data_IF_906719024489
#
_entry.id   IF_906719024489
#
_cell.length_a   1.000
_cell.length_b   1.000
_cell.length_c   1.000
_cell.angle_alpha   90.00
_cell.angle_beta   90.00
_cell.angle_gamma   90.00
#
_symmetry.space_group_name_H-M   'P 1'
#
loop_
_entity.id
_entity.type
_entity.pdbx_description
1 polymer ?
#
# COMPACT_ATOMS: atom_id res chain seq x y z
N UNK A 1 16.76 -10.28 14.97
CA UNK A 1 16.32 -8.80 15.52
C UNK A 1 17.24 -8.05 14.01
N UNK A 2 18.71 -7.76 14.11
CA UNK A 2 19.21 -7.02 12.97
C UNK A 2 19.15 -7.52 11.77
N UNK A 3 19.72 -8.97 11.37
CA UNK A 3 19.44 -9.56 9.80
C UNK A 3 17.77 -9.45 9.23
N UNK A 4 16.73 -9.30 10.26
CA UNK A 4 15.61 -9.31 9.77
C UNK A 4 14.88 -7.93 9.48
N UNK A 5 15.37 -7.00 9.93
CA UNK A 5 15.25 -5.53 9.94
C UNK A 5 16.11 -5.40 8.10
N UNK A 6 16.75 -6.13 8.40
CA UNK A 6 17.70 -5.97 6.88
C UNK A 6 17.12 -6.63 5.66
N UNK A 7 16.46 -7.87 6.32
CA UNK A 7 15.51 -8.54 5.06
C UNK A 7 14.48 -7.56 4.14
N UNK A 8 13.86 -6.72 5.28
CA UNK A 8 12.58 -5.77 5.20
C UNK A 8 13.50 -4.81 4.49
N UNK A 9 13.94 -3.97 4.71
CA UNK A 9 14.83 -2.89 3.96
C UNK A 9 15.17 -3.63 2.28
N UNK A 10 15.71 -5.06 2.58
CA UNK A 10 16.07 -4.81 1.03
C UNK A 10 15.06 -5.46 0.21
N UNK A 11 13.81 -6.22 0.50
CA UNK A 11 12.70 -5.98 -0.05
C UNK A 11 12.06 -4.94 -0.47
N UNK A 12 11.90 -4.01 0.29
CA UNK A 12 11.74 -2.63 0.24
C UNK A 12 12.31 -1.60 -1.24
N UNK A 13 13.78 -2.40 -1.08
CA UNK A 13 14.70 -2.13 -1.96
C UNK A 13 13.99 -1.94 -3.50
N UNK A 14 13.90 -3.32 -3.77
CA UNK A 14 13.48 -3.83 -4.80
C UNK A 14 11.89 -3.34 -5.28
N UNK A 15 11.04 -2.72 -4.60
CA UNK A 15 9.88 -1.90 -4.62
C UNK A 15 10.03 -0.57 -5.66
N UNK A 16 9.33 -0.38 -6.60
CA UNK A 16 9.75 0.83 -7.61
C UNK A 16 8.24 1.53 -6.93
N UNK A 17 8.50 2.86 -6.63
CA UNK A 17 7.29 4.05 -6.81
C UNK A 17 6.67 3.98 -7.52
N UNK A 18 5.42 4.60 -7.96
CA UNK A 18 4.87 4.58 -9.28
C UNK A 18 3.87 5.65 -9.01
N UNK A 19 3.87 6.84 -10.09
CA UNK A 19 2.88 7.72 -9.81
C UNK A 19 1.46 7.42 -10.26
N UNK A 20 0.36 7.62 -10.28
CA UNK A 20 -0.60 7.64 -11.13
C UNK A 20 -0.66 8.05 -12.63
N UNK A 21 0.06 8.96 -12.65
CA UNK A 21 0.69 9.43 -14.07
C UNK A 21 1.34 8.26 -14.91
N UNK A 22 2.61 8.18 -13.85
CA UNK A 22 3.37 6.91 -14.60
C UNK A 22 2.52 5.66 -14.82
N UNK A 23 1.88 5.33 -14.12
CA UNK A 23 0.92 3.90 -14.72
C UNK A 23 -0.29 4.19 -15.36
N UNK A 24 -0.63 5.48 -15.62
CA UNK A 24 -1.49 5.29 -16.74
C UNK A 24 -0.26 5.18 -18.17
N UNK A 25 0.78 6.15 -17.86
CA UNK A 25 1.41 6.22 -19.18
C UNK A 25 1.77 4.39 -19.73
N UNK A 26 2.25 3.68 -18.63
CA UNK A 26 2.29 2.30 -18.72
C UNK A 26 1.79 1.43 -18.97
N UNK A 27 0.12 1.48 -18.22
CA UNK A 27 -0.75 1.00 -19.02
C UNK A 27 -1.29 0.84 -20.71
N UNK A 28 -0.85 2.25 -20.99
CA UNK A 28 -1.24 2.96 -22.45
C UNK A 28 -2.59 3.99 -22.54
N UNK A 29 -2.69 4.01 -21.12
CA UNK A 29 -4.03 4.89 -20.96
C UNK A 29 -4.23 6.31 -21.87
N UNK A 30 -4.87 6.46 -22.32
CA UNK A 30 -5.09 8.17 -23.07
C UNK A 30 -5.39 8.61 -21.82
N UNK A 31 -4.22 10.23 -21.81
CA UNK A 31 -4.48 10.81 -20.70
C UNK A 31 -5.80 12.15 -20.90
N UNK A 32 -6.79 11.36 -20.75
CA UNK A 32 -7.99 11.99 -21.23
C UNK A 32 -8.45 12.61 -19.24
N UNK A 33 -9.32 13.50 -19.30
CA UNK A 33 -10.00 14.10 -18.16
C UNK A 33 -11.05 13.79 -18.50
N UNK A 34 -11.35 12.49 -18.01
CA UNK A 34 -13.07 12.16 -17.23
C UNK A 34 -13.49 12.86 -16.14
N UNK A 35 -14.57 13.41 -16.19
CA UNK A 35 -15.18 13.61 -14.84
C UNK A 35 -15.25 12.34 -13.63
N UNK A 36 -14.43 11.38 -13.92
CA UNK A 36 -14.92 10.52 -12.88
C UNK A 36 -14.03 10.62 -11.36
N UNK A 37 -14.58 10.58 -10.56
CA UNK A 37 -14.23 10.63 -9.00
C UNK A 37 -12.68 9.59 -8.93
N UNK A 38 -11.62 10.12 -8.39
CA UNK A 38 -10.56 9.58 -7.72
C UNK A 38 -10.73 8.12 -7.36
N UNK A 39 -11.89 7.80 -6.67
CA UNK A 39 -12.07 6.11 -6.24
C UNK A 39 -12.30 5.68 -7.67
N UNK A 40 -13.20 6.13 -8.77
CA UNK A 40 -13.50 5.47 -9.48
C UNK A 40 -12.47 5.48 -10.74
N UNK A 41 -11.49 6.48 -11.08
CA UNK A 41 -10.36 6.61 -11.91
C UNK A 41 -9.29 5.42 -11.08
N UNK A 42 -9.22 5.03 -10.11
CA UNK A 42 -8.45 4.13 -9.35
C UNK A 42 -8.54 2.58 -9.09
N UNK A 43 -10.07 2.30 -9.09
CA UNK A 43 -10.32 1.26 -9.47
C UNK A 43 -10.47 0.85 -10.75
N UNK A 44 -10.72 1.90 -11.75
CA UNK A 44 -10.20 1.28 -13.89
C UNK A 44 -8.83 1.35 -13.65
N UNK A 45 -8.00 1.73 -13.21
CA UNK A 45 -6.50 1.84 -13.02
C UNK A 45 -6.29 0.73 -12.79
N UNK A 46 -6.41 -0.38 -11.46
CA UNK A 46 -6.34 -1.48 -10.73
C UNK A 46 -6.59 -2.27 -11.70
N UNK A 47 -7.92 -2.27 -12.28
CA UNK A 47 -8.45 -2.85 -13.64
C UNK A 47 -7.98 -3.32 -14.72
N UNK A 48 -7.21 -2.06 -14.93
CA UNK A 48 -6.15 -2.20 -16.82
C UNK A 48 -5.15 -2.92 -16.23
N UNK A 49 -4.45 -2.81 -14.89
CA UNK A 49 -3.36 -3.04 -14.64
C UNK A 49 -3.16 -4.70 -14.15
N UNK A 50 -4.67 -4.80 -13.89
CA UNK A 50 -4.82 -7.48 -13.98
C UNK A 50 -5.03 -7.20 -15.22
N UNK A 51 -5.68 -6.71 -16.22
CA UNK A 51 -5.68 -7.11 -17.42
C UNK A 51 -4.46 -6.82 -18.48
N UNK A 52 -3.85 -6.20 -18.01
CA UNK A 52 -2.00 -6.56 -18.22
C UNK A 52 -0.91 -7.15 -17.79
N UNK A 53 -1.50 -7.91 -16.82
CA UNK A 53 -1.23 -9.43 -15.83
C UNK A 53 0.04 -8.45 -15.21
N UNK A 54 -0.59 -7.77 -14.31
CA UNK A 54 -0.42 -7.46 -12.62
C UNK A 54 -1.04 -8.65 -12.19
N UNK A 55 -0.66 -8.62 -11.01
CA UNK A 55 -1.29 -8.91 -9.62
C UNK A 55 -1.29 -7.84 -8.61
N UNK A 56 -2.41 -7.80 -7.96
CA UNK A 56 -3.25 -6.32 -7.66
C UNK A 56 -2.71 -6.59 -5.97
N UNK A 57 -2.18 -6.19 -4.92
CA UNK A 57 -2.60 -6.58 -3.57
C UNK A 57 -3.12 -5.59 -2.49
N UNK A 58 -4.06 -5.74 -1.67
CA UNK A 58 -4.69 -5.10 -1.12
C UNK A 58 -4.50 -4.03 -0.44
N UNK A 59 -2.98 -3.75 -0.90
CA UNK A 59 -2.63 -2.09 -0.51
C UNK A 59 -2.06 -1.27 -1.52
N UNK A 60 -2.58 -1.00 -2.68
CA UNK A 60 -2.25 -0.76 -3.98
C UNK A 60 -1.08 -1.20 -4.28
N UNK A 61 -0.83 -2.33 -3.96
CA UNK A 61 0.56 -2.85 -5.02
C UNK A 61 0.67 -3.99 -6.21
N UNK A 62 1.03 -3.17 -6.91
CA UNK A 62 1.15 -4.19 -8.77
C UNK A 62 2.75 -5.33 -8.65
N UNK A 63 2.43 -6.38 -8.90
CA UNK A 63 3.25 -7.37 -8.65
C UNK A 63 3.46 -7.98 -10.22
N UNK A 64 4.28 -7.82 -11.16
CA UNK A 64 4.83 -8.68 -12.20
C UNK A 64 6.35 -8.93 -12.31
N UNK A 65 6.35 -10.09 -12.93
CA UNK A 65 7.71 -10.79 -13.41
C UNK A 65 8.90 -10.08 -12.06
N UNK A 66 8.91 -10.39 -10.95
CA UNK A 66 9.28 -10.07 -9.57
C UNK A 66 9.79 -8.77 -9.64
N UNK A 67 9.04 -8.26 -10.33
CA UNK A 67 8.69 -6.43 -9.69
C UNK A 67 7.71 -6.35 -8.74
N UNK A 68 7.72 -5.49 -7.83
CA UNK A 68 6.79 -5.03 -7.00
C UNK A 68 6.56 -3.13 -7.09
N UNK A 69 5.41 -3.00 -7.35
CA UNK A 69 5.35 -1.37 -7.90
C UNK A 69 4.82 -1.07 -6.53
N UNK A 70 4.53 -0.28 -5.51
CA UNK A 70 3.87 0.86 -5.03
C UNK A 70 3.21 2.08 -5.68
N UNK A 71 2.11 2.24 -6.21
CA UNK A 71 0.84 3.44 -6.61
C UNK A 71 1.02 4.18 -5.41
N UNK A 72 1.75 5.19 -5.59
CA UNK A 72 1.84 6.61 -4.79
C UNK A 72 0.15 7.85 -5.24
N UNK A 73 -0.34 7.27 -4.49
CA UNK A 73 -1.65 7.76 -4.43
C UNK A 73 -2.58 8.33 -3.03
N UNK A 74 -2.86 9.10 -2.59
CA UNK A 74 -3.86 9.38 -1.18
C UNK A 74 -4.52 8.19 -1.15
N UNK A 75 -5.24 6.94 -2.02
CA UNK A 75 -6.00 5.81 -1.83
C UNK A 75 -5.06 5.05 -1.15
N UNK A 76 -3.78 4.82 -1.72
CA UNK A 76 -3.19 3.61 -1.42
C UNK A 76 -2.21 4.46 -0.13
N UNK A 77 -2.18 5.36 0.48
CA UNK A 77 -1.38 5.87 1.59
C UNK A 77 -2.95 5.96 2.19
N UNK A 78 -3.85 6.19 2.19
CA UNK A 78 -5.06 5.45 2.90
C UNK A 78 -4.98 4.44 3.29
N UNK A 79 -4.94 3.13 2.59
CA UNK A 79 -5.12 1.77 2.76
C UNK A 79 -3.84 1.42 3.50
N UNK A 80 -2.51 1.91 3.18
CA UNK A 80 -1.31 1.37 3.92
C UNK A 80 -1.29 2.41 5.64
N UNK A 81 -1.68 3.46 5.74
CA UNK A 81 -1.94 3.58 7.39
C UNK A 81 -3.28 3.32 7.81
N UNK A 82 -4.57 2.78 7.01
CA UNK A 82 -5.25 2.23 8.10
C UNK A 82 -4.71 0.19 8.25
N UNK A 83 -3.99 -0.17 7.82
CA UNK A 83 -3.43 -1.44 7.83
C UNK A 83 -2.31 -1.28 8.89
N UNK A 84 -1.37 -0.27 9.02
CA UNK A 84 -0.37 -0.14 10.24
C UNK A 84 -1.43 0.03 11.31
N UNK A 85 -2.43 0.92 11.81
CA UNK A 85 -2.76 1.41 12.91
C UNK A 85 -3.83 -0.06 13.15
N UNK A 86 -4.50 -0.67 12.22
CA UNK A 86 -5.15 -2.32 12.59
C UNK A 86 -3.84 -2.95 13.49
N UNK A 87 -2.16 -3.11 12.62
CA UNK A 87 -1.30 -3.92 12.59
C UNK A 87 -1.08 -3.48 14.43
N UNK A 88 -1.06 -2.50 14.81
CA UNK A 88 -0.74 -1.65 15.96
C UNK A 88 -1.89 -2.03 17.08
N UNK A 89 -3.09 -1.82 16.31
CA UNK A 89 -3.73 -2.27 17.24
C UNK A 89 -4.13 -4.21 17.73
N UNK A 90 -3.60 -5.17 16.85
CA UNK A 90 -3.50 -6.07 16.89
C UNK A 90 -2.74 -6.76 17.89
N UNK A 91 -1.41 -6.03 17.90
CA UNK A 91 -0.01 -6.24 18.82
C UNK A 91 -0.82 -6.01 20.32
N UNK A 92 -1.05 -4.78 20.16
CA UNK A 92 -1.67 -4.46 21.94
C UNK A 92 -2.75 -5.56 22.43
N UNK A 93 -3.48 -5.89 21.26
CA UNK A 93 -4.62 -7.54 22.38
C UNK A 93 -3.91 -8.45 22.09
N UNK A 94 -2.75 -8.77 21.65
CA UNK A 94 -2.41 -10.11 21.47
C UNK A 94 -1.44 -10.63 22.93
N UNK A 95 -1.73 -11.39 23.70
CA UNK A 95 -1.26 -12.39 24.77
C UNK A 95 0.32 -12.65 24.40
N UNK A 96 0.84 -12.34 25.95
CA UNK A 96 2.66 -12.26 25.93
C UNK A 96 2.98 -13.90 25.27
N UNK A 97 1.64 -14.83 24.85
CA UNK A 97 2.20 -16.82 24.58
C UNK A 97 2.37 -16.86 22.89
N UNK A 98 1.91 -15.13 22.33
CA UNK A 98 1.65 -15.51 21.04
C UNK A 98 3.17 -14.48 20.01
N UNK A 99 4.54 -14.76 20.99
CA UNK A 99 5.49 -14.05 20.44
C UNK A 99 5.76 -14.02 19.20
N UNK A 100 5.75 -14.76 18.03
CA UNK A 100 6.12 -15.44 16.82
C UNK A 100 4.52 -14.43 15.63
N UNK A 101 3.85 -14.52 16.38
CA UNK A 101 2.75 -13.86 15.87
C UNK A 101 2.75 -12.25 16.03
N UNK A 102 3.37 -11.44 17.20
CA UNK A 102 3.27 -10.31 17.87
C UNK A 102 4.52 -9.54 16.87
N UNK A 103 5.41 -10.21 16.56
CA UNK A 103 6.78 -10.25 15.93
C UNK A 103 6.70 -9.83 14.19
N UNK A 104 5.17 -11.14 13.94
CA UNK A 104 5.41 -10.85 12.23
C UNK A 104 4.46 -9.69 11.95
N UNK A 105 3.50 -9.31 12.73
CA UNK A 105 2.99 -8.29 12.82
C UNK A 105 3.52 -7.21 12.93
N UNK A 106 4.26 -7.18 13.73
CA UNK A 106 4.94 -5.87 14.12
C UNK A 106 6.26 -5.34 12.67
N UNK A 107 6.23 -6.69 11.97
CA UNK A 107 7.56 -6.66 10.45
C UNK A 107 6.43 -5.89 9.83
N UNK A 108 5.32 -6.30 9.59
CA UNK A 108 3.64 -5.77 8.59
C UNK A 108 3.70 -4.31 9.16
N UNK A 109 4.06 -4.03 10.10
CA UNK A 109 3.52 -2.28 10.35
C UNK A 109 4.68 -1.81 10.01
N UNK A 110 5.94 -2.11 10.58
CA UNK A 110 7.54 -1.09 10.01
C UNK A 110 7.63 -1.25 8.54
N UNK A 111 7.36 -2.51 7.92
CA UNK A 111 7.17 -2.59 6.51
C UNK A 111 6.28 -1.15 5.48
N UNK A 112 5.23 -1.27 6.37
CA UNK A 112 3.95 -0.17 6.15
C UNK A 112 4.61 1.00 6.50
N UNK A 113 5.06 1.43 7.45
CA UNK A 113 5.74 2.64 7.97
C UNK A 113 6.77 3.43 6.98
N UNK A 114 7.89 2.27 6.53
CA UNK A 114 8.82 2.44 5.73
C UNK A 114 8.41 2.89 4.22
N UNK A 115 7.32 2.19 4.28
CA UNK A 115 6.30 2.65 2.77
C UNK A 115 5.79 3.57 2.33
N UNK A 116 5.72 3.93 3.25
CA UNK A 116 4.63 5.30 4.17
C UNK A 116 5.81 6.27 3.74
N UNK A 117 6.92 6.34 4.50
CA UNK A 117 7.91 7.29 4.34
C UNK A 117 8.55 7.92 3.36
N UNK A 118 8.30 7.00 2.14
CA UNK A 118 8.66 7.88 0.70
C UNK A 118 7.91 8.25 -0.08
N UNK A 119 6.40 8.50 0.28
CA UNK A 119 5.42 9.20 -0.07
C UNK A 119 5.35 10.78 0.73
N UNK A 120 5.32 11.44 -0.56
CA UNK A 120 5.19 12.72 -0.38
C UNK A 120 4.45 13.43 0.72
N UNK A 121 4.69 14.27 1.25
CA UNK A 121 3.68 14.96 2.91
C UNK A 121 2.65 15.27 2.14
N UNK A 122 1.82 16.12 0.77
CA UNK A 122 0.72 16.20 0.01
C UNK A 122 -0.01 14.82 0.35
N UNK A 123 0.51 13.99 -0.15
CA UNK A 123 -0.10 12.12 -0.43
C UNK A 123 -0.38 11.91 0.81
N UNK A 124 0.39 11.72 1.91
CA UNK A 124 -0.04 11.43 3.24
C UNK A 124 -1.24 12.47 3.61
N UNK A 125 -1.10 13.15 3.72
CA UNK A 125 -2.55 14.51 4.42
C UNK A 125 -3.59 14.00 3.68
N UNK A 126 -3.74 14.06 2.33
CA UNK A 126 -4.88 13.45 1.71
C UNK A 126 -5.11 12.08 2.01
N UNK A 127 -4.12 11.01 2.43
CA UNK A 127 -4.78 10.27 2.56
C UNK A 127 -5.29 9.59 4.25
N UNK A 128 -4.93 10.87 5.06
CA UNK A 128 -5.09 11.20 6.07
C UNK A 128 -6.67 11.10 6.76
N UNK A 129 -7.02 12.47 5.21
CA UNK A 129 -8.34 12.96 5.18
C UNK A 129 -9.34 11.87 4.61
N UNK A 130 -8.61 11.01 4.00
CA UNK A 130 -9.29 10.00 3.21
C UNK A 130 -9.93 9.06 4.25
N UNK A 131 -9.22 8.63 5.00
CA UNK A 131 -9.25 7.83 6.53
C UNK A 131 -10.39 8.15 7.30
N UNK A 132 -10.42 9.83 7.66
CA UNK A 132 -11.35 10.43 8.39
C UNK A 132 -12.95 10.50 7.64
N UNK A 133 -13.13 10.21 6.25
CA UNK A 133 -13.98 10.68 5.46
C UNK A 133 -14.63 9.13 4.97
N UNK A 134 -14.26 8.39 4.96
CA UNK A 134 -14.02 6.60 4.41
C UNK A 134 -13.96 5.54 4.96
N UNK A 135 -14.74 4.73 5.17
CA UNK A 135 -14.33 3.66 6.20
C UNK A 135 -13.82 2.30 4.97
N UNK A 136 -12.67 1.94 4.90
CA UNK A 136 -11.80 1.41 4.15
C UNK A 136 -11.84 -0.46 4.44
N UNK A 137 -11.96 -1.24 4.31
CA UNK A 137 -11.67 -2.93 4.51
C UNK A 137 -11.01 -2.90 5.15
N UNK A 138 -10.95 -3.29 6.07
CA UNK A 138 -9.83 -3.61 7.13
C UNK A 138 -8.89 -5.05 6.82
N UNK A 139 -7.26 -5.10 6.03
CA UNK A 139 -7.26 -6.10 5.65
C UNK A 139 -7.21 -7.70 6.41
N UNK A 140 -7.14 -8.56 6.18
CA UNK A 140 -6.35 -9.57 6.70
C UNK A 140 -5.32 -9.98 7.16
N UNK A 141 -4.94 -9.39 9.02
CA UNK A 141 -3.69 -9.82 9.26
C UNK A 141 -3.65 -11.06 9.32
N UNK A 142 -2.57 -11.67 9.12
CA UNK A 142 -2.37 -13.26 9.41
C UNK A 142 -1.02 -13.14 10.22
#
# INVERSE_FOLDING_TARGET
MVEDARKVQAAIRDEALISVTDLKVMLGWALEKDDTSEMEEFDALLLSAQRAGYTISPFGQLEKDSKTFIITNAITAALLMGYRDECITQMKNLSVEDELKAFSIAMQAAYTEEALEKFDIKTISEGTEMLKKYTFPTPVIR
#
